data_IF_445713135224
#
_entry.id   IF_445713135224
#
_cell.length_a   1.000
_cell.length_b   1.000
_cell.length_c   1.000
_cell.angle_alpha   90.00
_cell.angle_beta   90.00
_cell.angle_gamma   90.00
#
_symmetry.space_group_name_H-M   'P 1'
#
loop_
_entity.id
_entity.type
_entity.pdbx_description
1 polymer ?
#
# COMPACT_ATOMS: atom_id res chain seq x y z
N UNK A 1 -2.46 -17.01 -5.50
CA UNK A 1 -1.49 -16.22 -6.46
C UNK A 1 -0.76 -17.25 -6.91
N UNK A 2 -0.17 -18.18 -6.24
CA UNK A 2 0.32 -19.84 -6.33
C UNK A 2 -0.38 -20.09 -8.21
N UNK A 3 -1.72 -20.64 -8.28
CA UNK A 3 -2.02 -20.96 -9.53
C UNK A 3 -2.24 -20.34 -10.55
N UNK A 4 -2.13 -18.69 -10.67
CA UNK A 4 -1.98 -18.13 -11.52
C UNK A 4 -0.27 -17.78 -12.16
N UNK A 5 0.52 -17.91 -10.81
CA UNK A 5 2.28 -18.05 -11.35
C UNK A 5 2.11 -19.02 -12.07
N UNK A 6 1.48 -20.43 -12.11
CA UNK A 6 2.26 -21.62 -12.80
C UNK A 6 1.33 -21.08 -15.14
N UNK A 7 1.04 -20.10 -14.56
CA UNK A 7 0.22 -20.04 -16.07
C UNK A 7 1.67 -19.76 -17.17
N UNK A 8 1.99 -20.29 -18.30
CA UNK A 8 2.99 -19.98 -19.24
C UNK A 8 3.62 -18.43 -19.35
N UNK A 9 4.30 -17.88 -19.43
CA UNK A 9 4.75 -16.81 -20.20
C UNK A 9 4.14 -15.84 -19.48
N UNK A 10 3.71 -15.37 -18.10
CA UNK A 10 2.61 -14.73 -17.84
C UNK A 10 3.87 -13.60 -16.26
N UNK A 11 3.96 -12.80 -16.60
CA UNK A 11 4.76 -11.93 -15.80
C UNK A 11 4.06 -11.07 -14.26
N UNK A 12 3.71 -11.78 -13.11
CA UNK A 12 3.07 -11.11 -12.19
C UNK A 12 4.22 -10.34 -11.80
N UNK A 13 2.98 -8.87 -11.59
CA UNK A 13 3.36 -7.94 -10.79
C UNK A 13 2.01 -7.92 -9.47
N UNK A 14 2.96 -7.32 -7.90
CA UNK A 14 2.10 -7.60 -6.71
C UNK A 14 2.06 -6.02 -6.29
N UNK A 15 1.33 -5.48 -5.45
CA UNK A 15 2.04 -4.68 -4.25
C UNK A 15 2.33 -4.70 -3.27
N UNK A 16 3.47 -4.87 -2.42
CA UNK A 16 4.18 -5.09 -1.41
C UNK A 16 4.25 -4.19 -0.26
N UNK A 17 4.10 -3.22 -0.67
CA UNK A 17 3.93 -2.05 0.19
C UNK A 17 3.19 -0.78 0.11
N UNK A 18 2.63 0.36 1.16
CA UNK A 18 1.56 1.20 1.11
C UNK A 18 0.41 1.64 0.86
N UNK A 19 -0.23 1.99 0.86
CA UNK A 19 -1.87 2.36 1.30
C UNK A 19 -2.76 1.58 0.44
N UNK A 20 -3.61 0.62 1.42
CA UNK A 20 -4.63 -0.21 0.79
C UNK A 20 -6.00 0.82 0.24
N UNK A 21 -6.95 0.11 -0.73
CA UNK A 21 -7.76 1.05 -0.61
C UNK A 21 -8.63 0.00 -0.68
N UNK A 22 -9.79 0.70 0.16
CA UNK A 22 -11.21 0.41 0.94
C UNK A 22 -12.11 -0.48 -0.41
N UNK A 23 -12.12 -0.12 -1.30
CA UNK A 23 -13.17 -0.62 -2.75
C UNK A 23 -12.13 -1.15 -3.39
N UNK A 24 -12.95 -1.84 -4.47
CA UNK A 24 -12.42 -2.65 -5.56
C UNK A 24 -11.91 -1.37 -6.36
N UNK A 25 -10.88 -1.71 -7.34
CA UNK A 25 -10.39 -1.16 -8.33
C UNK A 25 -11.07 -0.17 -9.70
N UNK A 26 -11.78 0.92 -9.72
CA UNK A 26 -12.34 1.26 -10.89
C UNK A 26 -13.88 2.00 -10.54
N UNK A 27 -14.22 1.32 -9.61
CA UNK A 27 -15.56 1.52 -8.86
C UNK A 27 -15.75 2.43 -7.99
N UNK A 28 -15.02 2.81 -6.99
CA UNK A 28 -15.18 4.06 -6.52
C UNK A 28 -15.70 5.30 -6.14
N UNK A 29 -17.10 5.75 -5.84
CA UNK A 29 -17.30 6.71 -6.18
C UNK A 29 -17.24 7.89 -4.70
N UNK A 30 -17.04 7.27 -4.07
CA UNK A 30 -16.98 8.09 -2.64
C UNK A 30 -16.67 9.31 -2.46
N UNK A 31 -15.04 9.77 -3.42
CA UNK A 31 -14.62 10.87 -3.06
C UNK A 31 -15.56 11.61 -4.47
N UNK A 32 -15.88 11.10 -5.29
CA UNK A 32 -16.68 12.18 -6.22
C UNK A 32 -18.15 12.63 -5.82
N UNK A 33 -18.87 11.91 -5.13
CA UNK A 33 -20.12 12.46 -3.86
C UNK A 33 -19.37 13.48 -2.82
N UNK A 34 -18.38 13.14 -2.16
CA UNK A 34 -18.37 13.77 -1.03
C UNK A 34 -17.66 15.13 -1.59
N UNK A 35 -16.61 15.06 -2.51
CA UNK A 35 -15.58 15.86 -2.90
C UNK A 35 -15.45 16.72 -4.26
N UNK A 36 -16.60 15.97 -5.45
CA UNK A 36 -16.26 16.26 -6.24
C UNK A 36 -15.28 15.66 -7.49
N UNK A 37 -14.47 14.75 -6.63
CA UNK A 37 -13.67 14.58 -6.97
C UNK A 37 -13.40 13.28 -7.37
N UNK A 38 -12.73 12.88 -9.09
CA UNK A 38 -13.03 11.06 -8.90
C UNK A 38 -11.90 10.40 -8.66
N UNK A 39 -12.23 9.04 -7.62
CA UNK A 39 -11.35 8.48 -7.37
C UNK A 39 -10.52 7.35 -8.72
N UNK A 40 -11.30 7.42 -9.50
CA UNK A 40 -10.75 6.27 -10.40
C UNK A 40 -10.06 7.37 -11.62
N UNK A 41 -9.66 8.51 -11.57
CA UNK A 41 -9.44 9.59 -12.12
C UNK A 41 -8.08 10.11 -11.70
N UNK A 42 -7.63 9.15 -10.39
CA UNK A 42 -6.51 9.57 -9.37
C UNK A 42 -6.45 10.78 -8.80
N UNK A 43 -7.67 11.63 -8.57
CA UNK A 43 -8.29 12.27 -7.93
C UNK A 43 -8.79 12.02 -6.33
N UNK A 44 -8.48 10.98 -5.49
CA UNK A 44 -9.30 10.85 -4.67
C UNK A 44 -8.50 11.24 -3.23
N UNK A 45 -9.55 11.76 -2.92
CA UNK A 45 -9.52 13.00 -1.57
C UNK A 45 -9.68 11.31 -0.25
N UNK A 46 -9.86 10.56 -0.22
CA UNK A 46 -9.48 9.95 0.93
C UNK A 46 -10.65 9.84 1.73
N UNK A 47 -11.90 10.55 1.32
CA UNK A 47 -12.66 10.30 2.72
C UNK A 47 -13.48 9.27 3.28
N UNK A 48 -12.54 7.78 2.76
CA UNK A 48 -13.04 7.13 3.33
C UNK A 48 -12.16 6.61 5.18
N UNK A 49 -10.65 7.27 5.05
CA UNK A 49 -9.75 7.76 6.14
C UNK A 49 -10.52 8.61 6.99
N UNK A 50 -11.66 9.65 7.09
CA UNK A 50 -12.15 10.33 7.69
C UNK A 50 -12.72 9.20 9.29
N UNK A 51 -13.09 10.64 10.05
CA UNK A 51 -13.60 9.59 11.20
C UNK A 51 -15.35 9.67 11.01
N UNK A 52 -15.88 8.79 11.39
CA UNK A 52 -17.24 8.80 10.91
C UNK A 52 -18.25 8.60 12.55
N UNK A 53 -19.27 8.82 12.99
CA UNK A 53 -19.92 8.42 14.09
C UNK A 53 -21.40 7.38 14.07
N UNK A 54 -20.36 6.24 14.71
CA UNK A 54 -21.08 5.18 14.74
C UNK A 54 -21.68 4.76 16.12
N UNK A 55 -23.02 5.10 16.53
CA UNK A 55 -23.07 4.68 18.60
C UNK A 55 -22.38 5.69 18.82
N UNK A 56 -22.51 6.84 18.38
CA UNK A 56 -22.11 8.02 19.40
C UNK A 56 -20.78 8.03 19.60
N UNK A 57 -19.93 7.08 18.74
CA UNK A 57 -18.81 7.21 18.74
C UNK A 57 -17.75 7.42 17.64
N UNK A 58 -16.64 8.21 18.01
CA UNK A 58 -15.97 8.34 16.31
C UNK A 58 -14.99 7.54 16.01
N UNK A 59 -15.07 6.47 15.16
CA UNK A 59 -14.29 5.28 14.02
C UNK A 59 -13.88 5.73 13.12
N UNK A 60 -12.46 5.20 12.84
CA UNK A 60 -12.19 4.97 11.01
C UNK A 60 -12.26 3.79 10.85
N UNK A 61 -14.25 3.55 10.36
CA UNK A 61 -14.52 2.35 9.78
C UNK A 61 -14.10 1.63 8.69
N UNK A 62 -13.73 2.86 7.93
CA UNK A 62 -13.12 2.70 6.53
C UNK A 62 -11.65 2.49 6.43
N UNK A 63 -11.08 2.78 7.09
CA UNK A 63 -9.41 2.79 7.09
C UNK A 63 -8.95 1.74 7.12
N UNK A 64 -8.38 1.54 6.02
CA UNK A 64 -7.59 0.07 6.02
C UNK A 64 -5.56 0.72 6.56
N UNK A 65 -5.58 -0.40 7.18
CA UNK A 65 -4.35 -0.42 7.76
C UNK A 65 -3.07 -0.18 6.17
N UNK A 66 -2.22 -0.03 6.45
CA UNK A 66 -1.22 0.05 5.55
C UNK A 66 -0.93 -1.26 5.24
N UNK A 67 -0.42 -1.49 3.59
CA UNK A 67 -0.08 -2.86 3.38
C UNK A 67 2.16 -2.37 3.64
N UNK A 68 2.60 -4.09 4.43
CA UNK A 68 3.97 -3.77 4.70
C UNK A 68 4.54 -5.43 4.11
N UNK A 69 4.94 -6.13 3.30
CA UNK A 69 4.92 -7.54 3.11
C UNK A 69 6.39 -7.86 4.59
N UNK A 70 6.95 -6.42 4.50
CA UNK A 70 8.24 -6.91 5.00
C UNK A 70 8.99 -8.33 4.05
N UNK A 71 9.77 -9.27 4.88
CA UNK A 71 10.47 -10.71 4.36
C UNK A 71 9.78 -11.60 3.59
N UNK A 72 8.34 -11.68 3.59
CA UNK A 72 7.20 -12.41 3.21
C UNK A 72 7.51 -11.82 1.29
N UNK A 73 7.80 -11.05 0.93
CA UNK A 73 8.30 -11.03 -0.30
C UNK A 73 9.07 -12.64 -1.67
N UNK A 74 10.63 -12.20 -0.43
CA UNK A 74 11.28 -13.55 -1.19
C UNK A 74 10.46 -14.84 -1.49
N UNK A 75 9.62 -15.48 -0.82
CA UNK A 75 8.47 -16.20 -1.29
C UNK A 75 7.46 -16.33 -2.17
N UNK A 76 7.72 -15.04 -2.84
CA UNK A 76 6.72 -14.74 -3.78
C UNK A 76 6.82 -14.93 -5.47
N UNK A 77 6.09 -16.07 -6.11
CA UNK A 77 5.97 -16.27 -7.22
C UNK A 77 5.75 -15.16 -8.05
N UNK A 78 6.33 -14.10 -7.74
CA UNK A 78 6.10 -12.76 -8.95
C UNK A 78 7.41 -12.07 -9.15
N UNK A 79 7.11 -11.65 -11.01
CA UNK A 79 8.27 -11.12 -11.45
C UNK A 79 8.76 -9.45 -11.16
N UNK A 80 7.49 -9.05 -10.49
CA UNK A 80 7.72 -7.08 -10.10
C UNK A 80 7.23 -7.04 -8.89
N UNK A 81 7.77 -6.16 -7.97
CA UNK A 81 7.05 -5.74 -6.54
C UNK A 81 7.14 -4.53 -6.58
N UNK A 82 5.99 -3.98 -6.89
CA UNK A 82 4.98 -3.06 -6.60
C UNK A 82 5.42 -2.12 -5.18
N UNK A 83 5.56 -0.52 -5.24
CA UNK A 83 5.56 -0.10 -3.84
C UNK A 83 4.39 1.27 -4.35
N UNK A 84 3.53 1.37 -3.51
CA UNK A 84 2.64 2.45 -3.79
C UNK A 84 2.88 3.20 -3.06
N UNK A 85 3.77 4.66 -3.83
CA UNK A 85 4.24 6.13 -3.76
C UNK A 85 3.87 7.48 -4.58
N UNK A 86 2.78 6.61 -5.19
CA UNK A 86 2.19 8.18 -5.74
C UNK A 86 2.34 9.61 -5.78
N UNK A 87 1.37 9.16 -4.38
CA UNK A 87 1.18 10.73 -3.71
C UNK A 87 1.92 10.46 -2.24
N UNK A 88 3.03 10.43 -2.24
CA UNK A 88 3.88 10.00 -1.37
C UNK A 88 5.63 11.38 -1.38
N UNK A 89 6.26 11.80 -0.70
CA UNK A 89 7.33 12.68 -0.71
C UNK A 89 8.27 11.69 -1.23
N UNK A 90 9.85 12.29 -1.79
CA UNK A 90 10.83 10.91 -2.65
C UNK A 90 11.29 10.28 -0.94
N UNK A 91 11.58 11.41 0.36
CA UNK A 91 12.24 10.49 1.12
C UNK A 91 11.29 9.33 1.34
N UNK A 92 10.32 9.23 1.48
CA UNK A 92 9.13 7.94 1.70
C UNK A 92 9.79 6.72 0.25
N UNK A 93 10.21 7.29 -0.65
CA UNK A 93 10.42 6.77 -1.91
C UNK A 93 11.73 6.13 -1.63
N UNK A 94 12.46 6.80 -1.34
CA UNK A 94 13.90 6.28 -1.37
C UNK A 94 14.04 5.40 0.09
N UNK A 95 13.57 5.67 0.93
CA UNK A 95 13.44 4.77 2.50
C UNK A 95 12.92 3.40 2.00
N UNK A 96 11.43 3.17 1.50
CA UNK A 96 10.91 2.12 1.06
C UNK A 96 11.81 1.26 -0.13
N UNK A 97 12.35 1.85 -0.77
CA UNK A 97 12.97 1.25 -1.91
C UNK A 97 13.86 0.42 -1.29
N UNK A 98 14.63 1.17 -0.51
CA UNK A 98 16.17 1.15 -0.06
C UNK A 98 16.11 -0.28 1.07
N UNK A 99 15.05 -0.14 1.75
CA UNK A 99 14.56 -1.26 3.24
C UNK A 99 14.40 -2.74 2.10
N UNK A 100 13.32 -2.95 1.19
CA UNK A 100 13.03 -3.57 0.61
C UNK A 100 13.97 -4.01 -0.61
N UNK A 101 14.94 -3.39 -1.14
CA UNK A 101 16.30 -3.76 -1.94
C UNK A 101 17.16 -4.62 -0.99
N UNK A 102 17.61 -4.03 0.36
CA UNK A 102 18.16 -4.54 1.54
C UNK A 102 17.64 -5.99 1.85
N UNK A 103 16.43 -6.55 1.65
CA UNK A 103 15.57 -7.68 2.20
C UNK A 103 16.05 -8.45 0.93
N UNK A 104 16.10 -7.99 -0.51
CA UNK A 104 16.31 -9.01 -1.31
C UNK A 104 17.43 -9.24 -1.62
N UNK A 105 18.61 -8.26 -1.19
CA UNK A 105 20.21 -9.02 -1.42
C UNK A 105 20.95 -9.37 -0.06
N UNK A 106 19.79 -9.97 1.07
CA UNK A 106 20.29 -10.51 2.26
C UNK A 106 21.07 -9.55 3.25
N UNK A 107 20.75 -8.51 3.27
CA UNK A 107 22.01 -7.13 3.91
C UNK A 107 21.11 -7.10 5.30
N UNK A 108 21.86 -7.52 6.88
CA UNK A 108 21.19 -7.81 8.07
C UNK A 108 20.62 -6.42 8.51
N UNK A 109 20.64 -5.11 7.73
CA UNK A 109 19.80 -3.90 8.48
C UNK A 109 18.31 -3.55 8.54
N UNK A 110 17.58 -4.86 8.24
CA UNK A 110 16.31 -4.83 7.33
C UNK A 110 15.43 -4.35 8.86
N UNK A 111 15.81 -4.79 10.04
CA UNK A 111 14.96 -4.55 11.56
C UNK A 111 15.08 -2.79 12.07
N UNK A 112 16.13 -2.03 11.58
CA UNK A 112 16.26 -1.46 12.03
C UNK A 112 15.85 0.09 10.78
N UNK A 113 15.75 -0.35 9.76
CA UNK A 113 15.23 0.09 8.42
C UNK A 113 13.92 0.48 8.26
N UNK A 114 12.99 -0.96 9.07
CA UNK A 114 11.89 -1.27 9.08
C UNK A 114 11.32 0.21 10.37
N UNK A 115 11.74 -0.07 11.45
CA UNK A 115 11.53 1.29 12.33
C UNK A 115 11.56 2.39 11.63
N UNK A 116 12.22 2.88 10.91
CA UNK A 116 12.59 3.91 10.47
C UNK A 116 11.71 4.54 8.76
N UNK A 117 11.06 3.36 8.58
CA UNK A 117 9.64 3.41 7.63
C UNK A 117 8.46 3.77 8.28
N UNK A 118 8.18 3.25 9.28
CA UNK A 118 7.17 3.37 10.26
C UNK A 118 7.04 5.04 10.88
N UNK A 119 8.16 5.35 11.04
CA UNK A 119 8.34 6.85 11.28
C UNK A 119 8.12 7.55 10.30
N UNK A 120 8.49 7.35 9.16
CA UNK A 120 8.04 8.20 7.93
C UNK A 120 6.84 8.07 7.06
N UNK A 121 5.88 6.89 7.62
CA UNK A 121 4.93 6.39 7.37
C UNK A 121 4.11 5.12 7.45
N UNK A 122 3.00 5.61 8.63
CA UNK A 122 2.42 4.46 8.80
C UNK A 122 0.90 4.96 9.31
N UNK A 123 0.09 4.06 9.01
CA UNK A 123 -1.11 4.40 9.65
C UNK A 123 -1.85 3.79 10.32
N UNK A 124 -2.40 3.88 11.39
CA UNK A 124 -3.10 2.80 12.54
C UNK A 124 -3.77 2.16 12.46
#
# INVERSE_FOLDING_TARGET
>A
MKDIATIKDLELEAFIHGALCYSYSGICQFSSFEHGRSANRGKCLYPCRAEFCKNGKNEHSFSMKDMALEEDIINLPIYSLKIEGRKKNALYVAAVTDYYRNILDGNGAVREKAQNIKQIFSRP
#
